data_IF_634037819717
#
_entry.id   IF_634037819717
#
_cell.length_a   1.000
_cell.length_b   1.000
_cell.length_c   1.000
_cell.angle_alpha   90.00
_cell.angle_beta   90.00
_cell.angle_gamma   90.00
#
_symmetry.space_group_name_H-M   'P 1'
#
loop_
_entity.id
_entity.type
_entity.pdbx_description
1 polymer ?
#
# COMPACT_ATOMS: atom_id res chain seq x y z
N UNK A 1 24.34 -4.21 -0.46
CA UNK A 1 22.89 -4.07 -1.09
C UNK A 1 23.22 -3.16 -2.03
N UNK A 2 22.98 -3.31 -3.69
CA UNK A 2 23.34 -2.32 -4.37
C UNK A 2 22.62 -1.27 -4.20
N UNK A 3 23.03 0.31 -4.93
CA UNK A 3 22.02 1.43 -4.62
C UNK A 3 20.52 1.40 -5.83
N UNK A 4 20.52 0.93 -6.58
CA UNK A 4 19.59 0.44 -7.54
C UNK A 4 18.90 -0.47 -6.82
N UNK A 5 18.60 -1.37 -5.80
CA UNK A 5 17.58 -2.44 -5.42
C UNK A 5 17.09 -1.39 -3.71
N UNK A 6 18.40 -0.92 -3.77
CA UNK A 6 17.80 0.37 -2.34
C UNK A 6 16.89 1.42 -2.81
N UNK A 7 16.88 2.02 -3.95
CA UNK A 7 15.95 2.80 -4.78
C UNK A 7 14.75 2.20 -5.11
N UNK A 8 14.51 0.70 -5.47
CA UNK A 8 13.53 0.14 -5.57
C UNK A 8 12.34 -0.18 -4.44
N UNK A 9 13.17 -0.58 -3.77
CA UNK A 9 12.38 -0.71 -2.39
C UNK A 9 12.08 0.36 -1.57
N UNK A 10 12.87 1.44 -1.30
CA UNK A 10 12.47 2.70 -0.54
C UNK A 10 11.60 3.51 -1.56
N UNK A 11 11.36 4.00 -2.65
CA UNK A 11 11.19 4.76 -3.89
C UNK A 11 9.38 4.69 -3.93
N UNK A 12 9.21 3.68 -3.62
CA UNK A 12 7.35 2.91 -3.86
C UNK A 12 7.38 3.13 -2.40
N UNK A 13 7.45 2.81 -1.42
CA UNK A 13 6.65 2.28 0.07
C UNK A 13 6.87 4.25 0.42
N UNK A 14 7.74 5.28 0.08
CA UNK A 14 8.09 6.45 0.47
C UNK A 14 6.73 7.59 0.11
N UNK A 15 6.68 7.08 -1.70
CA UNK A 15 5.44 7.36 -2.05
C UNK A 15 4.29 7.32 -1.58
N UNK A 16 4.14 6.15 -1.25
CA UNK A 16 2.56 5.37 -0.86
C UNK A 16 2.79 6.37 1.00
N UNK A 17 3.55 6.30 1.56
CA UNK A 17 3.42 6.86 3.00
C UNK A 17 3.08 8.67 2.78
N UNK A 18 3.84 9.10 1.78
CA UNK A 18 3.72 10.32 1.65
C UNK A 18 1.88 10.78 1.20
N UNK A 19 1.71 10.06 0.15
CA UNK A 19 0.23 10.41 -0.55
C UNK A 19 -0.70 10.15 0.34
N UNK A 20 -0.62 8.83 1.00
CA UNK A 20 -1.46 8.48 2.41
C UNK A 20 -1.83 9.54 3.22
N UNK A 21 -0.99 10.08 3.87
CA UNK A 21 -0.57 11.00 5.05
C UNK A 21 -1.19 12.33 4.12
N UNK A 22 -0.92 12.41 2.88
CA UNK A 22 -1.47 14.14 2.04
C UNK A 22 -3.03 13.97 2.41
N UNK A 23 -3.19 12.55 1.58
CA UNK A 23 -4.99 12.25 0.91
C UNK A 23 -6.21 11.51 2.57
N UNK A 24 -5.12 11.23 3.19
CA UNK A 24 -6.38 9.99 4.26
C UNK A 24 -7.52 11.00 4.91
N UNK A 25 -6.86 12.55 5.69
CA UNK A 25 -7.39 13.06 6.51
C UNK A 25 -8.54 13.54 5.68
N UNK A 26 -8.53 13.62 4.32
CA UNK A 26 -9.47 14.59 3.46
C UNK A 26 -10.31 13.28 3.12
N UNK A 27 -10.02 11.71 2.64
CA UNK A 27 -10.57 11.00 2.57
C UNK A 27 -11.44 10.80 3.70
N UNK A 28 -11.22 10.61 5.03
CA UNK A 28 -11.57 10.55 6.59
C UNK A 28 -12.57 11.27 6.79
N UNK A 29 -12.89 12.40 6.68
CA UNK A 29 -13.50 14.03 6.55
C UNK A 29 -15.08 13.87 6.18
N UNK A 30 -14.09 13.12 4.70
CA UNK A 30 -15.69 13.04 3.80
C UNK A 30 -16.87 11.76 4.21
N UNK A 31 -15.85 10.65 4.28
CA UNK A 31 -16.77 9.70 4.77
C UNK A 31 -17.18 9.44 6.03
N UNK A 32 -16.61 10.23 7.35
CA UNK A 32 -16.88 9.68 8.41
C UNK A 32 -18.70 10.88 8.97
N UNK A 33 -18.41 12.37 7.61
CA UNK A 33 -19.47 12.85 7.91
C UNK A 33 -20.63 12.25 7.37
N UNK A 34 -20.75 11.03 6.37
CA UNK A 34 -21.74 10.38 5.63
C UNK A 34 -21.86 8.55 5.94
N UNK A 35 -21.07 8.12 6.67
CA UNK A 35 -21.27 7.12 6.73
C UNK A 35 -21.25 6.91 8.25
N UNK A 36 -22.04 5.81 8.50
CA UNK A 36 -22.74 5.58 10.25
C UNK A 36 -21.56 4.88 11.09
N UNK A 37 -21.15 5.03 12.21
CA UNK A 37 -19.94 4.66 12.99
C UNK A 37 -20.13 3.64 13.00
N UNK A 38 -21.13 2.85 12.98
CA UNK A 38 -20.86 1.16 13.12
C UNK A 38 -20.33 0.41 11.58
N UNK A 39 -20.53 1.10 10.46
CA UNK A 39 -20.06 1.03 9.02
C UNK A 39 -18.61 1.13 8.86
N UNK A 40 -18.30 2.43 9.31
CA UNK A 40 -16.72 2.92 9.77
C UNK A 40 -16.28 1.85 10.29
N UNK A 41 -16.26 1.33 11.58
CA UNK A 41 -15.93 0.44 12.45
C UNK A 41 -15.86 -0.93 11.80
N UNK A 42 -16.65 -1.26 10.67
CA UNK A 42 -16.96 -2.53 10.69
C UNK A 42 -16.11 -2.35 9.38
N UNK A 43 -15.88 -1.58 8.42
CA UNK A 43 -14.98 -1.26 7.29
C UNK A 43 -13.13 -1.20 7.81
N UNK A 44 -12.84 -0.87 9.19
CA UNK A 44 -11.68 -0.89 9.45
C UNK A 44 -11.75 -2.18 10.14
N UNK A 45 -12.13 -2.82 10.42
CA UNK A 45 -12.21 -4.23 11.40
C UNK A 45 -12.01 -4.94 10.48
N UNK A 46 -12.98 -5.02 9.02
CA UNK A 46 -12.43 -6.17 7.93
C UNK A 46 -11.51 -5.61 7.23
N UNK A 47 -10.96 -4.49 7.28
CA UNK A 47 -9.44 -3.70 6.43
C UNK A 47 -8.19 -4.65 6.88
N UNK A 48 -8.28 -4.58 9.01
CA UNK A 48 -7.28 -5.50 9.75
C UNK A 48 -7.42 -6.21 9.63
N UNK A 49 -8.37 -7.04 9.52
CA UNK A 49 -8.37 -8.69 9.33
C UNK A 49 -8.08 -9.30 8.43
N UNK A 50 -8.32 -9.02 7.08
CA UNK A 50 -7.91 -8.91 5.78
C UNK A 50 -6.19 -9.21 5.87
N UNK A 51 -5.52 -7.51 6.18
CA UNK A 51 -4.21 -7.21 6.69
C UNK A 51 -3.54 -8.21 7.29
N UNK A 52 -4.00 -8.97 8.79
CA UNK A 52 -4.17 -9.71 9.44
C UNK A 52 -4.01 -11.45 8.70
N UNK A 53 -4.94 -11.71 8.01
CA UNK A 53 -5.09 -13.03 7.38
C UNK A 53 -3.98 -13.21 6.15
N UNK A 54 -3.52 -12.18 5.83
CA UNK A 54 -2.77 -12.14 4.80
C UNK A 54 -0.62 -11.66 5.15
N UNK A 55 -0.99 -11.16 6.76
CA UNK A 55 0.37 -11.29 7.38
C UNK A 55 0.58 -12.65 7.86
N UNK A 56 -0.54 -13.79 7.87
CA UNK A 56 0.15 -15.22 8.13
C UNK A 56 1.17 -15.78 7.77
N UNK A 57 1.80 -16.45 8.35
CA UNK A 57 3.38 -17.02 7.66
C UNK A 57 3.25 -18.07 6.52
N UNK A 58 2.01 -18.96 6.46
CA UNK A 58 1.88 -19.87 5.57
C UNK A 58 0.81 -19.42 4.30
N UNK A 59 0.76 -18.42 4.37
CA UNK A 59 -0.22 -17.78 2.96
C UNK A 59 1.26 -17.31 2.36
N UNK A 60 1.97 -16.44 2.74
CA UNK A 60 3.13 -15.66 2.44
C UNK A 60 3.60 -16.32 0.81
N UNK A 61 4.31 -17.36 0.85
CA UNK A 61 5.38 -18.01 -0.13
C UNK A 61 4.14 -18.35 -1.28
N UNK A 62 2.60 -18.84 -1.24
CA UNK A 62 1.97 -18.76 -2.02
C UNK A 62 1.37 -17.77 -2.57
N UNK A 63 1.02 -16.63 -2.03
CA UNK A 63 0.59 -15.65 -2.29
C UNK A 63 1.87 -14.54 -3.29
N UNK A 64 3.12 -14.76 -2.84
CA UNK A 64 3.95 -14.46 -3.59
C UNK A 64 4.19 -15.09 -4.84
N UNK A 65 3.92 -16.06 -4.96
CA UNK A 65 4.16 -16.96 -6.25
C UNK A 65 3.17 -16.45 -7.08
N UNK A 66 2.02 -16.60 -6.46
CA UNK A 66 0.87 -15.90 -7.27
C UNK A 66 0.76 -14.85 -7.79
N UNK A 67 1.37 -13.86 -7.08
CA UNK A 67 1.59 -12.15 -7.45
C UNK A 67 1.97 -12.55 -8.18
N UNK A 68 3.39 -13.08 -8.57
CA UNK A 68 4.31 -13.19 -9.65
C UNK A 68 4.00 -13.50 -10.92
N UNK A 69 2.78 -14.22 -11.13
CA UNK A 69 1.94 -14.73 -12.20
C UNK A 69 1.25 -13.79 -12.69
N UNK A 70 0.07 -13.07 -11.86
CA UNK A 70 -1.19 -12.42 -11.85
C UNK A 70 -0.57 -10.68 -11.29
N UNK A 71 0.41 -9.85 -11.66
CA UNK A 71 0.68 -8.94 -11.26
C UNK A 71 0.13 -7.64 -11.84
N UNK A 72 0.12 -7.68 -13.29
CA UNK A 72 -1.17 -7.17 -13.91
C UNK A 72 -2.68 -7.05 -13.77
N UNK A 73 -3.15 -8.62 -13.12
CA UNK A 73 -4.35 -8.70 -12.83
C UNK A 73 -4.93 -7.62 -11.72
N UNK A 74 -3.69 -7.46 -10.91
CA UNK A 74 -3.60 -6.95 -9.18
C UNK A 74 -3.54 -5.52 -10.05
N UNK A 75 -2.90 -5.10 -10.81
CA UNK A 75 -3.36 -3.55 -11.08
C UNK A 75 -5.06 -3.06 -11.98
N UNK A 76 -5.48 -4.39 -12.66
CA UNK A 76 -6.73 -4.21 -12.93
C UNK A 76 -7.31 -3.93 -11.72
N UNK A 77 -7.33 -4.87 -10.97
CA UNK A 77 -8.22 -4.97 -9.72
C UNK A 77 -7.84 -3.37 -9.10
N UNK A 78 -7.33 -3.00 -8.67
CA UNK A 78 -6.67 -1.53 -8.00
C UNK A 78 -7.43 -0.36 -9.05
N UNK A 79 -7.56 -0.63 -10.33
CA UNK A 79 -8.52 0.13 -11.39
C UNK A 79 -9.69 0.05 -11.17
N UNK A 80 -10.10 -1.01 -11.44
CA UNK A 80 -11.59 -1.50 -10.72
C UNK A 80 -11.79 -0.63 -9.36
N UNK A 81 -11.02 -1.00 -8.65
CA UNK A 81 -11.45 -0.27 -7.20
C UNK A 81 -11.80 0.52 -6.96
N UNK A 82 -10.54 1.79 -7.89
CA UNK A 82 -10.40 3.14 -8.01
C UNK A 82 -11.62 3.74 -7.90
N UNK A 83 -12.41 3.10 -10.01
CA UNK A 83 -13.28 3.36 -10.72
C UNK A 83 -14.30 2.94 -9.54
N UNK A 84 -14.81 2.02 -8.81
CA UNK A 84 -15.99 1.86 -8.27
C UNK A 84 -16.08 3.43 -7.31
N UNK A 85 -14.75 3.45 -6.56
CA UNK A 85 -15.16 4.18 -5.20
C UNK A 85 -15.24 5.79 -5.60
N UNK A 86 -14.60 6.00 -6.87
CA UNK A 86 -14.48 7.28 -7.50
C UNK A 86 -15.98 7.63 -8.54
N UNK A 87 -16.50 6.63 -9.08
CA UNK A 87 -17.81 7.29 -10.02
C UNK A 87 -18.96 6.60 -9.46
N UNK A 88 -18.88 5.61 -8.32
CA UNK A 88 -20.28 4.84 -8.28
C UNK A 88 -21.08 6.05 -7.56
N UNK A 89 -22.87 6.41 -7.84
CA UNK A 89 -23.17 7.37 -7.35
C UNK A 89 -23.45 7.65 -5.64
N UNK A 90 -23.36 8.76 -5.61
CA UNK A 90 -23.55 9.18 -3.78
C UNK A 90 -24.62 8.72 -3.10
N UNK A 91 -25.66 7.37 -3.74
CA UNK A 91 -26.31 7.01 -3.29
C UNK A 91 -26.08 5.29 -2.48
N UNK A 92 -24.85 5.52 -2.95
CA UNK A 92 -24.01 3.85 -2.82
C UNK A 92 -22.76 4.18 -1.75
N UNK A 93 -22.78 5.66 -0.92
CA UNK A 93 -21.64 5.66 0.18
C UNK A 93 -21.22 4.48 0.46
N UNK A 94 -22.20 3.94 1.50
CA UNK A 94 -21.70 3.16 2.20
C UNK A 94 -20.94 1.41 1.33
N UNK A 95 -21.06 1.03 -0.06
CA UNK A 95 -20.29 0.52 -1.25
C UNK A 95 -18.80 1.25 -1.39
N UNK A 96 -19.01 2.53 -1.80
CA UNK A 96 -17.72 2.97 -1.94
C UNK A 96 -16.80 3.12 -0.72
N UNK A 97 -16.95 3.19 0.24
CA UNK A 97 -16.73 3.13 1.54
C UNK A 97 -15.73 1.47 1.76
N UNK A 98 -16.53 1.25 2.07
CA UNK A 98 -16.29 -0.74 1.80
C UNK A 98 -15.17 -1.32 1.12
N UNK A 99 -15.23 -0.28 -0.41
CA UNK A 99 -14.27 -0.73 -1.40
C UNK A 99 -13.53 -0.40 -1.38
N UNK A 100 -12.89 1.06 -0.78
CA UNK A 100 -11.77 1.74 -0.43
C UNK A 100 -11.29 0.90 1.28
N UNK A 101 -11.67 0.72 1.68
CA UNK A 101 -11.25 -0.30 2.65
C UNK A 101 -10.67 -1.67 2.30
N UNK A 102 -10.72 -2.33 1.50
CA UNK A 102 -11.03 -3.46 1.02
C UNK A 102 -9.53 -3.22 -0.09
N UNK A 103 -9.43 -1.82 -0.69
CA UNK A 103 -8.64 -1.60 -1.81
C UNK A 103 -7.20 -1.50 -0.40
N UNK A 104 -7.77 -0.82 -0.02
CA UNK A 104 -6.57 -0.26 1.03
C UNK A 104 -5.45 -1.88 2.28
N UNK A 105 -6.84 -2.39 2.37
CA UNK A 105 -6.47 -3.74 2.75
C UNK A 105 -5.59 -4.57 2.14
N UNK A 106 -6.28 -4.63 0.75
CA UNK A 106 -5.73 -5.58 -0.05
C UNK A 106 -3.97 -5.47 -1.12
N UNK A 107 -4.44 -4.04 -1.18
CA UNK A 107 -3.08 -3.67 -2.53
C UNK A 107 -2.03 -2.95 -1.87
N UNK A 108 -2.52 -2.23 -0.62
CA UNK A 108 -0.99 -1.77 0.14
C UNK A 108 -0.50 -2.55 1.18
N UNK A 109 -1.37 -3.19 2.25
CA UNK A 109 -0.84 -3.77 3.08
C UNK A 109 -0.15 -4.95 2.94
N UNK A 110 -0.64 -6.08 2.05
CA UNK A 110 -0.38 -7.15 1.23
C UNK A 110 1.24 -6.94 0.49
N UNK A 111 1.19 -6.03 -0.24
CA UNK A 111 2.66 -5.43 -0.87
C UNK A 111 3.76 -5.42 0.32
N UNK A 112 2.87 -4.33 1.12
CA UNK A 112 4.18 -4.44 2.21
C UNK A 112 4.72 -5.41 2.88
N UNK A 113 3.98 -6.49 3.14
CA UNK A 113 4.31 -7.24 3.84
C UNK A 113 4.62 -8.20 2.95
N UNK A 114 4.47 -8.63 1.70
CA UNK A 114 5.33 -9.14 1.07
C UNK A 114 6.80 -9.00 0.93
N UNK A 115 7.11 -7.83 0.32
CA UNK A 115 8.50 -7.19 0.41
C UNK A 115 9.31 -7.28 1.49
N UNK A 116 8.68 -6.99 2.70
CA UNK A 116 9.27 -7.18 3.91
C UNK A 116 10.08 -8.71 4.09
N UNK A 117 8.83 -9.57 4.03
CA UNK A 117 9.25 -10.78 3.97
C UNK A 117 10.39 -11.23 2.89
N UNK A 118 10.56 -10.86 1.72
CA UNK A 118 12.00 -10.74 0.76
C UNK A 118 12.94 -10.38 1.47
N UNK A 119 12.58 -9.04 1.64
CA UNK A 119 14.16 -8.29 2.48
C UNK A 119 14.55 -9.42 3.24
N UNK A 120 13.85 -9.76 4.73
CA UNK A 120 14.14 -10.33 5.88
C UNK A 120 14.85 -11.79 5.66
N UNK A 121 14.37 -12.81 3.93
CA UNK A 121 14.66 -14.11 3.65
C UNK A 121 16.10 -13.38 3.00
N UNK A 122 16.63 -12.40 2.89
CA UNK A 122 17.78 -12.35 2.28
C UNK A 122 18.94 -11.44 3.02
N UNK A 123 18.47 -10.25 3.77
CA UNK A 123 19.57 -9.48 4.68
C UNK A 123 18.80 -10.04 5.86
N UNK A 124 20.18 -10.34 6.79
CA UNK A 124 20.16 -11.01 8.23
C UNK A 124 21.00 -10.23 9.23
N UNK A 125 20.69 -10.55 10.16
CA UNK A 125 21.34 -9.55 11.42
C UNK A 125 21.63 -8.33 11.26
N UNK A 126 22.93 -7.54 12.23
CA UNK A 126 22.87 -6.25 11.66
C UNK A 126 22.29 -5.46 10.32
N UNK A 127 22.76 -5.62 9.43
CA UNK A 127 22.20 -5.37 8.19
C UNK A 127 20.75 -5.45 7.80
N UNK A 128 20.12 -5.95 9.08
CA UNK A 128 18.58 -5.77 8.44
C UNK A 128 18.36 -5.26 9.74
N UNK A 129 18.32 -5.01 10.25
CA UNK A 129 18.35 -3.98 11.58
C UNK A 129 18.52 -2.16 10.93
N UNK A 130 19.54 -2.05 10.58
CA UNK A 130 20.25 -0.76 9.99
C UNK A 130 19.28 -0.74 9.01
N UNK A 131 18.92 -1.94 7.78
CA UNK A 131 17.51 -1.58 6.73
C UNK A 131 16.66 -1.01 7.09
N UNK A 132 15.82 -1.82 7.86
CA UNK A 132 14.50 -1.54 8.72
C UNK A 132 14.45 -0.19 9.56
N UNK A 133 15.58 0.29 10.22
CA UNK A 133 15.11 1.99 10.54
C UNK A 133 15.82 3.12 9.75
N UNK A 134 16.61 2.62 8.49
CA UNK A 134 16.63 3.63 7.53
C UNK A 134 14.93 3.71 6.75
N UNK A 135 14.78 2.50 6.09
CA UNK A 135 13.30 2.25 5.78
C UNK A 135 12.27 3.03 6.13
N UNK A 136 11.78 2.62 7.40
CA UNK A 136 11.26 3.56 8.61
C UNK A 136 11.51 5.00 8.67
N UNK A 137 12.65 5.77 8.87
CA UNK A 137 12.85 6.58 9.12
C UNK A 137 12.46 7.93 7.29
N UNK A 138 12.64 6.94 6.38
CA UNK A 138 11.47 7.57 5.13
C UNK A 138 10.81 7.37 4.99
N UNK A 139 9.80 6.53 5.31
CA UNK A 139 8.64 6.38 5.50
C UNK A 139 7.98 7.42 6.69
N UNK A 140 8.52 7.59 7.67
CA UNK A 140 8.05 8.79 8.44
C UNK A 140 8.59 9.91 7.59
N UNK A 141 9.44 10.24 7.46
CA UNK A 141 9.43 11.25 6.78
C UNK A 141 8.67 11.59 5.24
N UNK A 142 8.50 11.12 5.12
CA UNK A 142 7.28 11.32 3.89
C UNK A 142 5.62 11.25 4.23
N UNK A 143 5.87 10.70 5.59
CA UNK A 143 4.44 10.92 6.68
C UNK A 143 4.43 12.14 6.85
N UNK A 144 5.39 12.91 7.25
CA UNK A 144 5.22 13.97 7.93
C UNK A 144 5.22 15.05 6.65
N UNK A 145 5.69 15.14 5.96
CA UNK A 145 5.57 16.26 4.88
C UNK A 145 3.97 15.82 4.07
N UNK A 146 3.67 15.03 4.21
CA UNK A 146 2.65 14.16 3.39
C UNK A 146 1.60 15.30 4.65
N UNK A 147 1.64 14.93 5.74
CA UNK A 147 0.78 15.24 6.75
C UNK A 147 0.73 16.94 6.96
N UNK A 148 1.90 17.16 6.80
CA UNK A 148 2.11 19.01 6.77
C UNK A 148 1.33 19.85 5.42
N UNK A 149 1.54 19.16 4.23
CA UNK A 149 0.83 19.13 2.95
C UNK A 149 -0.20 19.42 3.33
N UNK A 150 -1.27 18.37 3.61
CA UNK A 150 -2.41 18.05 4.05
C UNK A 150 -3.53 19.33 4.48
N UNK A 151 -2.25 20.15 5.10
CA UNK A 151 -3.38 21.38 5.72
C UNK A 151 -3.50 22.19 4.86
N UNK A 152 -2.60 22.34 3.43
CA UNK A 152 -2.90 23.39 2.40
C UNK A 152 -3.55 22.69 1.59
N UNK A 153 -4.27 21.67 1.29
CA UNK A 153 -5.15 20.65 0.31
C UNK A 153 -6.30 19.99 0.91
N UNK A 154 -6.61 20.67 2.08
CA UNK A 154 -8.17 20.33 2.74
C UNK A 154 -9.36 20.57 1.94
N UNK A 155 -9.44 21.31 0.84
CA UNK A 155 -10.60 21.41 -0.21
C UNK A 155 -10.20 19.89 -1.42
N UNK A 156 -9.29 19.26 -1.63
CA UNK A 156 -8.82 18.33 -3.07
C UNK A 156 -10.46 17.75 -2.65
N UNK A 157 -10.55 17.37 -4.00
CA UNK A 157 -11.51 16.66 -4.03
C UNK A 157 -11.21 15.48 -4.12
N UNK A 158 -12.51 14.37 -3.47
CA UNK A 158 -12.41 13.29 -3.21
C UNK A 158 -11.50 12.27 -4.30
N UNK A 159 -11.98 12.38 -5.29
CA UNK A 159 -11.54 11.62 -7.08
C UNK A 159 -10.79 11.78 -6.79
N UNK A 160 -9.83 12.93 -6.75
CA UNK A 160 -8.25 13.19 -7.28
C UNK A 160 -7.78 12.77 -5.42
N UNK A 161 -7.87 12.73 -4.34
CA UNK A 161 -7.19 12.31 -3.27
C UNK A 161 -6.70 10.08 -3.85
N UNK A 162 -8.17 9.89 -4.04
CA UNK A 162 -8.38 8.44 -4.47
C UNK A 162 -7.51 8.43 -5.84
N UNK A 163 -7.16 9.04 -6.35
CA UNK A 163 -6.64 8.63 -7.71
C UNK A 163 -5.21 8.62 -7.20
N UNK A 164 -4.88 9.41 -6.48
CA UNK A 164 -3.81 9.58 -6.34
C UNK A 164 -3.08 8.61 -5.17
N UNK A 165 -4.27 8.07 -4.54
CA UNK A 165 -3.24 6.56 -3.73
C UNK A 165 -3.58 5.92 -4.68
N UNK A 166 -4.28 5.70 -5.23
CA UNK A 166 -4.08 4.63 -6.94
C UNK A 166 -2.71 4.19 -7.49
N UNK A 167 -2.64 5.90 -8.02
CA UNK A 167 -1.16 5.70 -8.69
C UNK A 167 -0.13 5.54 -8.05
N UNK A 168 0.03 6.44 -6.28
CA UNK A 168 1.21 5.93 -5.78
C UNK A 168 1.19 4.12 -5.45
N UNK A 169 0.32 3.64 -5.23
CA UNK A 169 -0.20 1.88 -5.08
C UNK A 169 0.61 1.56 -6.29
N UNK A 170 0.38 1.94 -7.76
CA UNK A 170 0.64 1.06 -8.60
C UNK A 170 2.32 1.45 -9.21
N UNK A 171 2.94 2.77 -8.28
CA UNK A 171 4.03 3.10 -8.65
C UNK A 171 5.10 1.89 -7.64
N UNK A 172 4.16 1.79 -6.23
CA UNK A 172 4.76 0.70 -5.38
C UNK A 172 5.16 -0.32 -6.19
N UNK A 173 3.50 -0.99 -6.25
CA UNK A 173 3.48 -2.20 -6.90
C UNK A 173 4.56 -2.68 -7.83
N UNK A 174 4.90 -1.73 -8.59
CA UNK A 174 5.75 -1.64 -9.85
C UNK A 174 7.51 -1.97 -9.66
N UNK A 175 7.58 -0.52 -8.41
CA UNK A 175 9.08 -0.38 -7.84
C UNK A 175 9.34 -1.90 -7.17
N UNK A 176 8.11 -2.33 -6.14
CA UNK A 176 8.34 -3.62 -5.45
C UNK A 176 8.30 -4.88 -6.17
N UNK A 177 7.66 -4.84 -7.62
CA UNK A 177 8.03 -6.30 -8.30
C UNK A 177 9.36 -6.04 -8.87
N UNK A 178 10.09 -4.75 -9.33
CA UNK A 178 11.43 -5.20 -9.78
C UNK A 178 12.72 -5.53 -9.14
N UNK A 179 12.47 -4.74 -7.24
CA UNK A 179 13.14 -4.51 -6.23
C UNK A 179 13.06 -6.58 -6.11
N UNK A 180 12.12 -7.01 -6.38
CA UNK A 180 11.90 -8.42 -5.72
C UNK A 180 12.52 -9.63 -7.08
N UNK A 181 12.46 -9.23 -8.21
CA UNK A 181 13.14 -10.16 -9.79
C UNK A 181 14.40 -9.41 -9.34
N UNK A 182 15.16 -9.02 -9.00
CA UNK A 182 16.39 -8.36 -8.64
C UNK A 182 17.20 -9.05 -7.58
N UNK A 183 16.12 -9.40 -6.63
CA UNK A 183 16.43 -10.21 -5.14
C UNK A 183 16.71 -11.55 -5.21
N UNK A 184 15.57 -11.88 -6.39
CA UNK A 184 15.30 -13.64 -6.90
C UNK A 184 16.38 -14.31 -8.10
N UNK A 185 16.62 -13.37 -8.49
CA UNK A 185 18.08 -13.22 -9.43
C UNK A 185 19.22 -13.57 -8.68
N UNK A 186 19.67 -12.44 -7.74
CA UNK A 186 20.53 -12.60 -7.24
C UNK A 186 21.09 -13.95 -6.06
N UNK A 187 19.52 -14.53 -6.07
CA UNK A 187 19.61 -16.31 -5.29
C UNK A 187 19.72 -17.27 -6.05
N UNK A 188 19.05 -17.18 -6.99
CA UNK A 188 19.53 -18.43 -7.92
C UNK A 188 20.53 -18.25 -8.92
N UNK A 189 21.32 -17.45 -8.77
CA UNK A 189 23.26 -16.68 -8.86
C UNK A 189 23.86 -17.41 -8.15
N UNK A 190 22.99 -17.77 -6.72
CA UNK A 190 24.47 -18.79 -5.97
C UNK A 190 23.88 -19.75 -5.14
N UNK A 191 22.68 -20.57 -6.25
CA UNK A 191 22.72 -22.03 -6.17
C UNK A 191 22.98 -22.67 -7.50
#
# INVERSE_FOLDING_TARGET
MSNKLKFYLLSGPVLVSFIFALTSPIIQIYFVSRVSTEIFAAANMLSTGLAALVNSSVAVDRIMRWYKKHFYSIVIIDLLCFCIVSFLSTEYITVRFLGLAILNAVSTNLWCVLMRNAVNNIIKGDSLTKWESFESAWNLGGQFFGAALAIYFIDMPLELCIGLQCIANIIMGTTDYKAWDMLWKGKDAKL
#
